data_IF_016005937535
#
_entry.id   IF_016005937535
#
_cell.length_a   1.000
_cell.length_b   1.000
_cell.length_c   1.000
_cell.angle_alpha   90.00
_cell.angle_beta   90.00
_cell.angle_gamma   90.00
#
_symmetry.space_group_name_H-M   'P 1'
#
loop_
_entity.id
_entity.type
_entity.pdbx_description
1 polymer ?
#
# COMPACT_ATOMS: atom_id res chain seq x y z
N UNK A 1 -43.86 -10.32 10.29
CA UNK A 1 -43.24 -9.10 11.27
C UNK A 1 -42.47 -9.59 12.13
N UNK A 2 -41.18 -9.38 11.79
CA UNK A 2 -40.36 -9.52 13.30
C UNK A 2 -39.56 -8.29 13.15
N UNK A 3 -39.91 -7.78 14.43
CA UNK A 3 -38.59 -6.40 14.66
C UNK A 3 -37.76 -6.94 15.18
N UNK A 4 -36.99 -6.10 13.93
CA UNK A 4 -35.00 -5.69 13.72
C UNK A 4 -34.54 -4.71 15.11
N UNK A 5 -34.20 -5.33 16.35
CA UNK A 5 -33.59 -4.68 17.43
C UNK A 5 -32.48 -4.16 16.94
N UNK A 6 -32.27 -2.60 16.27
CA UNK A 6 -30.99 -2.31 16.27
C UNK A 6 -30.34 -1.67 17.70
N UNK A 7 -29.00 -2.40 18.11
CA UNK A 7 -28.27 -1.86 19.09
C UNK A 7 -26.98 -0.71 18.58
N UNK A 8 -27.34 0.47 18.88
CA UNK A 8 -26.43 1.79 18.49
C UNK A 8 -25.35 1.73 19.78
N UNK A 9 -23.91 1.44 18.88
CA UNK A 9 -23.48 1.62 20.32
C UNK A 9 -22.55 3.18 19.83
N UNK A 10 -23.47 4.06 21.09
CA UNK A 10 -22.44 5.26 20.85
C UNK A 10 -21.24 5.40 21.90
N UNK A 11 -20.26 5.02 21.46
CA UNK A 11 -19.30 5.47 21.92
C UNK A 11 -18.81 7.12 22.54
N UNK A 12 -19.62 7.21 24.30
CA UNK A 12 -19.48 8.09 24.19
C UNK A 12 -18.24 8.89 25.02
N UNK A 13 -16.92 9.29 24.57
CA UNK A 13 -15.35 9.45 25.29
C UNK A 13 -16.21 10.91 25.40
N UNK A 14 -16.25 11.04 27.25
CA UNK A 14 -15.72 12.19 27.48
C UNK A 14 -15.30 12.26 28.29
N UNK A 15 -14.27 13.20 27.76
CA UNK A 15 -13.10 13.73 27.90
C UNK A 15 -13.28 14.89 28.95
N UNK A 16 -13.44 14.68 30.41
CA UNK A 16 -12.92 16.07 31.07
C UNK A 16 -11.98 17.17 30.93
N UNK A 17 -12.48 18.41 30.85
CA UNK A 17 -11.40 18.87 30.55
C UNK A 17 -11.53 19.99 31.95
N UNK A 18 -9.95 19.27 32.32
CA UNK A 18 -9.58 19.63 33.68
C UNK A 18 -8.26 20.73 33.25
N UNK A 19 -8.29 21.70 32.90
CA UNK A 19 -7.21 22.99 33.13
C UNK A 19 -6.53 23.61 33.82
N UNK A 20 -5.69 22.61 34.65
CA UNK A 20 -4.91 23.27 35.79
C UNK A 20 -3.81 23.51 35.42
N UNK A 21 -3.14 25.13 34.92
CA UNK A 21 -1.94 26.03 34.61
C UNK A 21 -1.48 25.29 35.99
N UNK A 22 -0.05 24.65 35.19
CA UNK A 22 0.97 24.42 36.45
C UNK A 22 1.97 25.03 35.49
N UNK A 23 2.64 26.12 36.78
CA UNK A 23 3.71 27.13 36.83
C UNK A 23 5.31 26.00 36.46
N UNK A 24 5.69 26.26 35.65
CA UNK A 24 7.50 25.52 35.14
C UNK A 24 8.20 25.98 36.58
N UNK A 25 8.48 24.69 37.48
CA UNK A 25 10.05 24.60 38.02
C UNK A 25 10.75 23.17 37.49
N UNK A 26 11.72 23.85 36.75
CA UNK A 26 12.56 23.64 36.38
C UNK A 26 13.43 21.87 37.18
N UNK A 27 13.50 20.66 37.32
CA UNK A 27 13.47 19.75 38.04
C UNK A 27 14.56 18.62 36.41
N UNK A 28 15.44 19.10 36.45
CA UNK A 28 16.57 18.23 36.09
C UNK A 28 16.21 16.75 36.30
N UNK A 29 15.06 15.67 35.68
CA UNK A 29 14.64 14.85 35.83
C UNK A 29 15.59 13.78 35.00
N UNK A 30 16.38 13.04 34.87
CA UNK A 30 17.47 12.50 34.16
C UNK A 30 16.59 11.11 33.85
N UNK A 31 15.00 10.79 33.20
CA UNK A 31 14.78 9.97 33.11
C UNK A 31 15.02 9.26 32.06
N UNK A 32 15.06 7.90 31.68
CA UNK A 32 15.75 6.92 30.29
C UNK A 32 14.50 7.05 29.49
N UNK A 33 13.27 7.46 29.65
CA UNK A 33 12.32 7.86 28.96
C UNK A 33 12.63 9.20 27.68
N UNK A 34 13.32 10.40 28.03
CA UNK A 34 13.80 11.14 27.30
C UNK A 34 14.54 11.19 26.18
N UNK A 35 14.88 9.36 25.85
CA UNK A 35 16.32 9.16 25.07
C UNK A 35 15.21 8.98 23.55
N UNK A 36 13.65 8.31 23.69
CA UNK A 36 12.57 8.63 22.63
C UNK A 36 12.16 10.08 22.25
N UNK A 37 13.01 11.11 21.50
CA UNK A 37 12.28 12.18 21.14
C UNK A 37 11.87 11.95 19.73
N UNK A 38 11.36 12.07 19.01
CA UNK A 38 10.74 11.93 17.98
C UNK A 38 11.44 13.25 17.28
N UNK A 39 11.47 14.46 17.46
CA UNK A 39 12.79 15.26 17.12
C UNK A 39 13.83 15.22 16.73
N UNK A 40 14.82 13.89 17.45
CA UNK A 40 16.10 13.67 17.67
C UNK A 40 16.11 13.23 16.17
N UNK A 41 14.89 12.27 15.51
CA UNK A 41 14.78 12.03 14.14
C UNK A 41 15.27 12.89 12.72
N UNK A 42 14.47 14.51 13.38
CA UNK A 42 14.89 15.69 12.37
C UNK A 42 16.69 15.79 12.01
N UNK A 43 17.04 15.29 13.28
CA UNK A 43 18.68 16.39 13.91
C UNK A 43 19.66 15.23 13.32
N UNK A 44 18.95 13.59 12.84
CA UNK A 44 20.46 13.12 12.22
C UNK A 44 20.41 12.46 10.87
N UNK A 45 21.17 12.29 10.47
CA UNK A 45 21.39 12.18 9.17
C UNK A 45 21.21 10.78 8.38
N UNK A 46 20.12 10.14 9.37
CA UNK A 46 19.60 8.73 9.34
C UNK A 46 18.04 8.74 8.57
N UNK A 47 18.19 8.86 7.09
CA UNK A 47 16.65 8.80 6.41
C UNK A 47 15.71 7.57 6.75
N UNK A 48 16.33 6.92 7.45
CA UNK A 48 15.66 5.78 7.94
C UNK A 48 14.90 5.49 8.98
N UNK A 49 13.45 5.50 8.94
CA UNK A 49 12.66 5.46 10.13
C UNK A 49 11.37 4.44 10.17
N UNK A 50 12.18 3.16 11.32
CA UNK A 50 11.15 2.34 11.65
C UNK A 50 9.97 2.17 12.45
N UNK A 51 9.53 2.30 11.63
CA UNK A 51 7.78 2.13 12.51
C UNK A 51 7.21 1.08 12.64
N UNK A 52 6.43 0.51 14.18
CA UNK A 52 5.76 -0.70 14.44
C UNK A 52 4.65 -0.69 13.47
N UNK A 53 4.35 -1.04 13.35
CA UNK A 53 2.55 -1.48 12.72
C UNK A 53 1.65 -2.37 13.57
N UNK A 54 0.59 -1.89 13.58
CA UNK A 54 -0.53 -2.82 14.13
C UNK A 54 -1.36 -2.57 13.23
N UNK A 55 -2.21 -4.27 12.79
CA UNK A 55 -3.43 -3.71 12.13
C UNK A 55 -4.02 -4.96 12.80
N UNK A 56 -5.58 -4.92 12.44
CA UNK A 56 -6.44 -6.17 13.10
C UNK A 56 -7.73 -6.49 11.71
N UNK A 57 -7.73 -7.61 10.99
CA UNK A 57 -8.97 -8.10 9.90
C UNK A 57 -9.81 -9.34 10.78
N UNK A 58 -10.87 -9.87 10.33
CA UNK A 58 -11.57 -10.81 10.23
C UNK A 58 -10.62 -12.34 9.64
N UNK A 59 -10.00 -11.64 8.44
CA UNK A 59 -9.26 -12.92 7.40
C UNK A 59 -7.77 -13.24 7.79
N UNK A 60 -7.15 -12.21 8.65
CA UNK A 60 -6.01 -12.57 9.33
C UNK A 60 -5.79 -12.45 10.97
N UNK A 61 -6.65 -12.15 11.50
CA UNK A 61 -6.65 -11.50 12.88
C UNK A 61 -5.92 -10.41 13.52
N UNK A 62 -5.03 -10.22 14.84
CA UNK A 62 -4.59 -9.25 14.80
C UNK A 62 -2.87 -9.71 13.94
N UNK A 63 -2.46 -8.37 13.37
CA UNK A 63 -1.08 -8.55 12.56
C UNK A 63 -0.26 -7.39 13.05
N UNK A 64 0.63 -7.89 13.43
CA UNK A 64 1.89 -6.77 14.24
C UNK A 64 2.96 -6.96 13.27
N UNK A 65 4.30 -6.27 13.09
CA UNK A 65 5.10 -5.75 12.45
C UNK A 65 5.85 -4.55 12.53
N UNK A 66 6.62 -4.47 11.52
CA UNK A 66 7.66 -3.11 11.19
C UNK A 66 7.82 -2.88 9.62
N UNK A 67 7.44 -1.82 9.40
CA UNK A 67 7.43 -0.51 8.31
C UNK A 67 9.20 0.02 8.57
N UNK A 68 10.08 -0.23 8.03
CA UNK A 68 11.26 0.62 7.77
C UNK A 68 10.72 1.58 6.57
N UNK A 69 11.02 3.15 6.48
CA UNK A 69 10.64 3.84 5.60
C UNK A 69 11.83 4.27 5.36
N UNK A 70 12.28 4.38 4.09
CA UNK A 70 13.81 5.33 3.50
C UNK A 70 13.45 6.54 2.48
N UNK A 71 13.72 7.86 3.18
CA UNK A 71 13.55 8.72 2.25
C UNK A 71 14.77 9.67 1.53
N UNK A 72 15.16 9.86 0.36
CA UNK A 72 15.82 10.06 0.16
C UNK A 72 16.07 10.82 -1.03
N UNK A 73 16.93 12.17 -1.60
CA UNK A 73 16.93 12.88 -2.96
C UNK A 73 17.95 11.98 -3.41
N UNK A 74 17.88 11.69 -5.06
CA UNK A 74 18.90 11.28 -5.90
C UNK A 74 20.37 12.67 -6.56
N UNK A 75 19.61 13.88 -6.15
CA UNK A 75 20.16 14.49 -6.11
C UNK A 75 21.28 15.58 -5.37
N UNK A 76 22.48 15.54 -5.66
CA UNK A 76 23.52 15.48 -4.49
C UNK A 76 23.59 17.38 -3.90
N UNK A 77 23.30 18.28 -5.20
CA UNK A 77 23.45 19.42 -5.25
C UNK A 77 22.36 20.54 -4.32
N UNK A 78 22.65 20.15 -2.92
CA UNK A 78 21.51 20.52 -1.71
C UNK A 78 21.36 22.07 -2.05
N UNK A 79 21.67 23.02 -2.91
CA UNK A 79 21.15 24.16 -2.90
C UNK A 79 20.38 24.15 -4.37
N UNK A 80 19.20 24.24 -4.66
CA UNK A 80 18.73 24.50 -6.32
C UNK A 80 18.25 23.60 -6.74
N UNK A 81 18.15 21.51 -6.00
CA UNK A 81 17.83 20.77 -6.99
C UNK A 81 16.27 20.70 -7.32
N UNK A 82 15.97 20.81 -8.03
CA UNK A 82 14.35 20.31 -9.26
C UNK A 82 13.68 19.50 -9.15
N UNK A 83 14.98 18.27 -8.19
CA UNK A 83 14.09 16.79 -8.06
C UNK A 83 13.75 16.56 -7.00
N UNK A 84 12.37 16.14 -6.85
CA UNK A 84 11.78 15.50 -6.10
C UNK A 84 12.20 14.48 -5.26
N UNK A 85 11.72 14.19 -4.20
CA UNK A 85 11.99 13.06 -3.09
C UNK A 85 11.46 12.02 -3.05
N UNK A 86 12.34 10.83 -3.36
CA UNK A 86 12.53 9.81 -3.41
C UNK A 86 11.64 9.24 -2.15
N UNK A 87 11.03 7.41 -2.15
CA UNK A 87 10.77 6.81 -1.25
C UNK A 87 10.84 5.33 -1.06
N UNK A 88 11.06 5.02 -0.35
CA UNK A 88 11.44 3.30 -0.36
C UNK A 88 10.67 2.67 1.19
N UNK A 89 10.01 1.74 0.91
CA UNK A 89 9.85 0.93 2.53
C UNK A 89 9.88 -0.20 2.30
N UNK A 90 10.23 -0.98 3.93
CA UNK A 90 10.24 -2.61 3.76
C UNK A 90 9.55 -2.97 4.77
N UNK A 91 8.20 -3.55 4.20
CA UNK A 91 7.03 -3.66 5.76
C UNK A 91 7.80 -5.25 5.80
N UNK A 92 7.20 -5.70 6.91
CA UNK A 92 7.30 -7.21 7.85
C UNK A 92 6.22 -7.49 8.58
N UNK A 93 5.34 -8.26 8.06
CA UNK A 93 4.00 -7.64 9.53
C UNK A 93 3.83 -9.89 9.30
N UNK A 94 3.44 -10.32 10.52
CA UNK A 94 2.93 -11.49 11.01
C UNK A 94 1.59 -11.33 11.96
N UNK A 95 0.74 -12.52 11.95
CA UNK A 95 -0.55 -12.45 11.84
C UNK A 95 -1.05 -13.50 12.98
N UNK A 96 -1.27 -13.49 13.91
CA UNK A 96 -1.96 -13.92 15.25
C UNK A 96 -2.73 -15.74 14.54
N UNK A 97 -3.02 -15.59 12.91
CA UNK A 97 -3.42 -16.58 12.22
C UNK A 97 -2.22 -17.35 11.77
N UNK A 98 -1.06 -17.37 11.50
CA UNK A 98 0.05 -17.85 11.05
C UNK A 98 0.42 -17.52 9.57
N UNK A 99 -0.14 -16.30 9.45
CA UNK A 99 0.65 -15.68 8.31
C UNK A 99 1.33 -14.61 7.91
N UNK A 100 2.84 -14.57 6.76
CA UNK A 100 3.55 -13.75 6.98
C UNK A 100 2.98 -12.52 5.78
N UNK A 101 3.68 -11.52 5.99
CA UNK A 101 3.50 -10.50 4.86
C UNK A 101 4.72 -9.62 4.92
N UNK A 102 5.15 -9.61 3.84
CA UNK A 102 5.84 -8.96 3.23
C UNK A 102 6.13 -7.90 2.04
N UNK A 103 6.28 -7.18 1.99
CA UNK A 103 6.22 -5.50 0.93
C UNK A 103 7.69 -5.27 1.40
N UNK A 104 8.38 -4.82 -0.20
CA UNK A 104 9.18 -3.53 -0.62
C UNK A 104 8.86 -2.80 -1.48
N UNK A 105 8.41 -1.64 -1.15
CA UNK A 105 8.29 -0.36 -2.53
C UNK A 105 9.40 0.44 -2.38
N UNK A 106 9.09 0.94 -3.73
CA UNK A 106 9.90 1.70 -4.05
C UNK A 106 9.58 3.00 -4.97
N UNK A 107 9.84 4.19 -4.90
CA UNK A 107 9.68 5.18 -6.01
C UNK A 107 10.71 6.17 -5.93
N UNK A 108 11.37 6.23 -7.53
CA UNK A 108 13.07 6.60 -7.39
C UNK A 108 12.48 7.69 -8.50
N UNK A 109 13.05 8.91 -8.31
CA UNK A 109 13.00 10.09 -9.22
C UNK A 109 14.57 9.95 -9.54
N UNK A 110 15.48 10.20 -10.79
CA UNK A 110 16.80 10.13 -11.12
C UNK A 110 16.95 11.74 -11.13
N UNK A 111 18.12 12.55 -10.92
CA UNK A 111 18.75 13.60 -11.05
C UNK A 111 18.24 14.21 -12.45
N UNK A 112 17.37 15.42 -11.89
CA UNK A 112 16.14 16.28 -12.97
C UNK A 112 15.55 15.44 -13.22
N UNK A 113 14.78 14.72 -12.74
CA UNK A 113 13.38 13.29 -13.18
C UNK A 113 13.69 12.56 -14.72
N UNK A 114 14.73 13.17 -14.89
CA UNK A 114 15.21 12.13 -16.19
C UNK A 114 14.37 10.87 -16.17
N UNK A 115 14.25 9.91 -15.70
CA UNK A 115 13.49 9.05 -15.30
C UNK A 115 13.43 9.13 -14.22
N UNK A 116 11.76 7.73 -13.88
CA UNK A 116 10.98 7.83 -12.71
C UNK A 116 10.92 6.11 -12.54
N UNK A 117 11.42 5.59 -11.48
CA UNK A 117 10.87 4.25 -11.62
C UNK A 117 10.22 3.93 -10.36
N UNK A 118 9.31 2.97 -10.28
CA UNK A 118 8.35 2.81 -9.21
C UNK A 118 7.83 1.33 -8.83
N UNK A 119 7.95 0.69 -8.51
CA UNK A 119 7.56 -0.89 -7.81
C UNK A 119 7.68 -0.86 -6.82
N UNK A 120 6.84 -2.53 -6.37
CA UNK A 120 6.39 -3.16 -5.43
C UNK A 120 7.14 -4.62 -5.83
N UNK A 121 7.35 -5.34 -4.78
CA UNK A 121 7.62 -7.40 -4.61
C UNK A 121 7.30 -7.26 -3.49
N UNK A 122 6.42 -8.51 -3.34
CA UNK A 122 6.31 -8.76 -1.93
C UNK A 122 5.50 -9.99 -1.68
N UNK A 123 5.33 -10.52 -0.81
CA UNK A 123 5.03 -12.11 -0.57
C UNK A 123 3.87 -12.15 0.38
N UNK A 124 2.80 -12.61 0.20
CA UNK A 124 1.32 -12.90 1.18
C UNK A 124 0.79 -14.43 1.30
N UNK A 125 0.95 -14.56 2.92
CA UNK A 125 0.15 -15.46 2.72
C UNK A 125 -1.52 -15.48 2.86
N UNK A 126 -2.06 -15.59 2.29
CA UNK A 126 -3.16 -15.22 1.92
C UNK A 126 -4.87 -16.20 2.76
N UNK A 127 -5.43 -15.42 3.43
CA UNK A 127 -6.96 -16.07 3.75
C UNK A 127 -7.83 -15.66 3.33
N UNK A 128 -8.67 -15.83 2.47
CA UNK A 128 -9.87 -15.02 1.60
C UNK A 128 -11.08 -16.37 1.86
N UNK A 129 -12.18 -15.23 2.18
CA UNK A 129 -14.24 -15.80 2.27
C UNK A 129 -14.50 -15.38 0.67
N UNK A 130 -14.96 -16.49 0.39
CA UNK A 130 -15.59 -16.42 -1.10
C UNK A 130 -17.12 -16.82 -0.81
N UNK A 131 -18.12 -16.17 -1.30
CA UNK A 131 -19.65 -16.10 -0.86
C UNK A 131 -19.92 -16.59 -2.50
N UNK A 132 -18.54 -17.32 -3.76
CA UNK A 132 -19.28 -17.07 -4.95
C UNK A 132 -19.04 -16.54 -5.90
N UNK A 133 -19.60 -17.06 -7.26
CA UNK A 133 -19.18 -16.61 -8.35
C UNK A 133 -20.42 -16.09 -8.85
N UNK A 134 -20.20 -14.47 -9.48
CA UNK A 134 -21.50 -14.37 -10.29
C UNK A 134 -22.50 -13.36 -9.38
N UNK A 135 -24.22 -13.11 -9.91
CA UNK A 135 -24.84 -12.91 -9.27
C UNK A 135 -25.75 -13.87 -8.39
N UNK A 136 -25.39 -14.47 -7.66
CA UNK A 136 -25.84 -15.27 -6.92
C UNK A 136 -25.70 -14.63 -5.62
N UNK A 137 -26.66 -14.06 -4.62
CA UNK A 137 -26.29 -14.07 -3.03
C UNK A 137 -26.49 -15.20 -2.72
N UNK A 138 -25.00 -15.53 -1.41
CA UNK A 138 -25.28 -17.11 -0.64
C UNK A 138 -25.47 -16.51 0.83
N UNK A 139 -25.76 -17.00 1.92
CA UNK A 139 -26.07 -16.71 3.34
C UNK A 139 -24.76 -16.14 4.24
N UNK A 140 -24.10 -15.02 4.84
CA UNK A 140 -23.19 -14.63 4.87
C UNK A 140 -22.18 -15.54 5.56
N UNK A 141 -22.69 -16.99 6.46
CA UNK A 141 -22.37 -18.10 7.13
C UNK A 141 -21.94 -19.07 5.91
N UNK A 142 -22.25 -18.90 4.80
CA UNK A 142 -22.23 -19.85 3.69
C UNK A 142 -21.01 -19.45 2.53
N UNK A 143 -19.92 -18.85 3.02
CA UNK A 143 -19.07 -18.54 2.63
C UNK A 143 -17.72 -19.90 2.56
N UNK A 144 -17.16 -19.88 1.26
CA UNK A 144 -15.70 -20.83 1.45
C UNK A 144 -14.96 -20.22 1.38
N UNK A 145 -13.61 -20.81 2.65
CA UNK A 145 -12.33 -20.48 3.01
C UNK A 145 -11.37 -20.58 2.10
N UNK A 146 -10.63 -19.86 1.38
CA UNK A 146 -9.15 -20.18 0.49
C UNK A 146 -8.02 -19.51 1.02
N UNK A 147 -7.46 -20.49 1.34
CA UNK A 147 -5.50 -20.10 1.93
C UNK A 147 -5.17 -20.45 0.77
N UNK A 148 -3.99 -19.09 0.18
CA UNK A 148 -2.53 -19.34 -0.77
C UNK A 148 -1.75 -18.71 -0.19
N UNK A 149 -0.51 -19.06 -1.25
CA UNK A 149 0.72 -18.06 -0.93
C UNK A 149 0.31 -17.34 -2.64
N UNK A 150 0.89 -16.13 -1.86
CA UNK A 150 1.78 -14.96 -3.04
C UNK A 150 2.51 -14.20 -3.06
N UNK A 151 3.62 -14.60 -4.11
CA UNK A 151 5.25 -13.75 -5.07
C UNK A 151 4.06 -13.03 -6.28
N UNK A 152 4.41 -11.85 -5.91
CA UNK A 152 3.92 -10.76 -6.93
C UNK A 152 5.07 -9.24 -6.52
N UNK A 153 4.85 -8.85 -8.06
CA UNK A 153 5.72 -7.57 -8.32
C UNK A 153 5.19 -7.30 -9.46
N UNK A 154 5.27 -5.57 -8.83
CA UNK A 154 4.78 -4.71 -10.34
C UNK A 154 5.78 -3.79 -10.27
N UNK A 155 6.34 -3.33 -11.51
CA UNK A 155 7.55 -2.64 -11.53
C UNK A 155 7.20 -2.08 -12.81
N UNK A 156 7.09 -0.35 -12.91
CA UNK A 156 7.54 0.83 -13.84
C UNK A 156 8.10 1.48 -14.40
N UNK A 157 8.55 1.75 -15.19
CA UNK A 157 10.13 2.68 -15.39
C UNK A 157 9.56 3.35 -16.79
N UNK A 158 9.95 5.15 -15.95
CA UNK A 158 9.35 5.97 -16.96
C UNK A 158 10.47 7.05 -17.12
N UNK A 159 10.48 7.87 -18.55
CA UNK A 159 11.25 8.59 -18.94
C UNK A 159 10.71 9.91 -19.23
N UNK A 160 10.99 10.96 -18.43
CA UNK A 160 10.23 12.26 -18.70
C UNK A 160 10.85 12.41 -20.37
N UNK A 161 9.82 12.81 -20.73
CA UNK A 161 9.76 13.75 -22.20
C UNK A 161 10.11 14.98 -22.00
N UNK A 162 8.63 15.44 -21.52
CA UNK A 162 8.56 17.53 -21.59
C UNK A 162 8.25 17.61 -20.20
N UNK A 163 8.51 18.84 -19.66
CA UNK A 163 7.46 19.24 -18.51
C UNK A 163 6.49 17.96 -17.61
N UNK A 164 7.21 17.33 -16.58
CA UNK A 164 6.76 16.01 -15.93
C UNK A 164 5.97 15.42 -16.83
N UNK A 165 6.22 15.60 -17.73
CA UNK A 165 5.39 14.55 -19.08
C UNK A 165 6.02 13.63 -19.06
N UNK A 166 6.08 11.77 -18.78
CA UNK A 166 6.59 10.63 -18.62
C UNK A 166 5.99 9.47 -19.87
N UNK A 167 6.78 8.90 -20.73
CA UNK A 167 6.21 8.00 -20.97
C UNK A 167 7.21 6.36 -20.61
N UNK A 168 6.60 5.44 -20.58
CA UNK A 168 7.53 4.42 -20.07
C UNK A 168 6.93 3.09 -20.19
N UNK A 169 7.50 2.01 -19.49
CA UNK A 169 6.41 0.63 -19.48
C UNK A 169 6.22 0.23 -18.05
N UNK A 170 5.76 -0.89 -18.23
CA UNK A 170 5.07 -1.53 -16.81
C UNK A 170 4.71 -2.86 -16.97
N UNK A 171 5.49 -3.24 -15.88
CA UNK A 171 5.47 -5.17 -15.65
C UNK A 171 5.01 -5.54 -14.47
N UNK A 172 3.95 -6.79 -15.00
CA UNK A 172 3.55 -7.03 -13.65
C UNK A 172 3.79 -8.84 -13.79
N UNK A 173 4.33 -9.68 -12.63
CA UNK A 173 3.98 -11.13 -12.19
C UNK A 173 3.05 -11.25 -10.83
N UNK A 174 2.73 -12.33 -10.97
CA UNK A 174 2.06 -12.58 -9.89
C UNK A 174 1.55 -14.11 -9.95
N UNK A 175 2.29 -14.75 -9.22
CA UNK A 175 2.66 -16.15 -9.25
C UNK A 175 1.93 -16.61 -7.68
N UNK A 176 0.30 -17.22 -7.59
CA UNK A 176 -0.29 -17.68 -6.48
C UNK A 176 0.11 -19.21 -6.30
N UNK A 177 0.61 -19.46 -5.75
CA UNK A 177 0.75 -21.27 -5.19
C UNK A 177 -0.70 -21.68 -3.82
N UNK A 178 -0.03 -22.88 -3.48
CA UNK A 178 -0.50 -23.82 -2.16
C UNK A 178 -2.00 -23.50 -2.17
N UNK A 179 -3.39 -23.49 -2.96
CA UNK A 179 -4.10 -22.91 -3.05
C UNK A 179 -4.89 -24.38 -2.18
N UNK A 180 -5.34 -24.05 -1.05
CA UNK A 180 -6.55 -25.07 -0.21
C UNK A 180 -7.43 -24.48 -0.26
N UNK A 181 -8.69 -25.36 -0.49
CA UNK A 181 -10.11 -25.01 -0.30
C UNK A 181 -10.43 -26.22 0.71
N UNK A 182 -10.70 -25.77 2.11
CA UNK A 182 -11.57 -26.91 3.07
C UNK A 182 -12.96 -27.33 2.69
N UNK A 183 -12.95 -28.68 2.00
CA UNK A 183 -14.42 -29.34 1.78
C UNK A 183 -15.43 -28.50 1.87
N UNK A 184 -16.38 -27.83 1.15
CA UNK A 184 -17.28 -27.33 1.88
C UNK A 184 -18.08 -27.76 0.76
N UNK A 185 -19.33 -28.61 0.79
CA UNK A 185 -20.16 -29.05 -0.60
C UNK A 185 -21.01 -28.05 -1.35
N UNK A 186 -20.28 -26.66 -1.45
CA UNK A 186 -20.53 -26.06 -1.96
C UNK A 186 -19.21 -25.83 -3.34
N UNK A 187 -20.11 -26.26 -4.42
CA UNK A 187 -18.96 -26.32 -5.70
C UNK A 187 -18.49 -24.74 -6.15
N UNK A 188 -18.47 -23.64 -5.77
CA UNK A 188 -18.26 -22.46 -6.16
C UNK A 188 -16.33 -22.56 -7.11
N UNK A 189 -16.08 -23.34 -5.91
CA UNK A 189 -14.32 -23.18 -6.81
C UNK A 189 -13.79 -24.76 -7.84
N UNK A 190 -14.92 -25.67 -7.66
CA UNK A 190 -14.78 -27.18 -8.89
C UNK A 190 -14.89 -26.47 -10.32
N UNK A 191 -13.72 -26.27 -10.81
CA UNK A 191 -13.80 -26.20 -12.31
C UNK A 191 -13.63 -24.97 -12.57
N UNK A 192 -13.51 -23.97 -11.69
CA UNK A 192 -12.99 -22.98 -12.07
C UNK A 192 -11.25 -22.74 -12.57
N UNK A 193 -11.24 -21.40 -13.48
CA UNK A 193 -9.45 -21.74 -13.85
C UNK A 193 -8.88 -20.35 -12.59
N UNK A 194 -7.25 -21.80 -12.57
CA UNK A 194 -6.30 -20.95 -11.87
C UNK A 194 -6.99 -21.71 -10.27
N UNK A 195 -7.50 -22.77 -10.24
CA UNK A 195 -7.87 -23.51 -8.68
C UNK A 195 -6.49 -24.11 -8.10
N UNK A 196 -5.72 -24.60 -8.76
CA UNK A 196 -5.12 -25.30 -7.96
C UNK A 196 -3.54 -24.40 -8.20
N UNK A 197 -3.07 -23.27 -9.50
CA UNK A 197 -1.96 -22.20 -9.68
C UNK A 197 -2.52 -21.17 -10.17
N UNK A 198 -2.01 -20.08 -10.02
CA UNK A 198 -2.31 -19.06 -10.62
C UNK A 198 -0.87 -18.35 -11.36
N UNK A 199 -0.67 -18.12 -12.26
CA UNK A 199 0.72 -17.42 -12.57
C UNK A 199 0.08 -16.09 -14.18
N UNK A 200 0.24 -14.83 -13.47
CA UNK A 200 0.22 -13.61 -14.06
C UNK A 200 0.96 -13.47 -14.29
N UNK A 201 1.67 -13.03 -15.57
CA UNK A 201 2.65 -12.11 -16.07
C UNK A 201 2.12 -10.85 -17.41
N UNK A 202 2.39 -9.51 -17.53
CA UNK A 202 1.99 -9.06 -18.34
C UNK A 202 3.37 -7.35 -18.24
N UNK A 203 2.79 -7.34 -19.53
CA UNK A 203 4.21 -6.10 -19.94
C UNK A 203 3.03 -5.27 -20.67
N UNK A 204 3.48 -3.81 -20.67
CA UNK A 204 2.76 -2.75 -21.71
C UNK A 204 3.37 -1.36 -21.56
N UNK A 205 2.59 -0.67 -22.30
CA UNK A 205 3.21 0.61 -22.08
C UNK A 205 1.97 1.59 -21.15
N UNK A 206 3.08 2.50 -20.59
CA UNK A 206 2.34 3.73 -20.14
C UNK A 206 2.64 4.78 -20.09
N UNK A 207 1.71 5.73 -19.57
CA UNK A 207 2.04 6.93 -19.45
C UNK A 207 1.85 8.08 -17.87
N UNK A 208 2.36 9.06 -17.65
CA UNK A 208 1.86 9.59 -16.37
C UNK A 208 2.47 10.94 -17.04
N UNK A 209 1.30 11.44 -16.00
CA UNK A 209 1.34 13.36 -16.28
C UNK A 209 1.27 13.64 -14.63
N UNK A 210 2.64 14.00 -14.26
CA UNK A 210 2.51 14.03 -12.20
C UNK A 210 2.83 15.63 -12.28
N UNK A 211 2.01 16.68 -12.11
CA UNK A 211 1.93 18.22 -11.45
C UNK A 211 1.85 18.45 -10.14
N UNK A 212 1.92 17.23 -9.38
CA UNK A 212 1.98 17.19 -8.03
C UNK A 212 2.75 18.20 -7.23
N UNK A 213 2.44 18.81 -6.29
CA UNK A 213 3.86 19.69 -5.67
C UNK A 213 3.98 18.89 -4.62
N UNK A 214 3.92 17.70 -4.18
CA UNK A 214 4.29 16.82 -3.54
C UNK A 214 4.25 15.06 -3.90
N UNK A 215 4.73 14.53 -4.02
CA UNK A 215 4.60 12.72 -4.35
C UNK A 215 4.10 12.11 -3.33
N UNK A 216 4.28 12.24 -1.96
CA UNK A 216 3.23 11.36 -0.80
C UNK A 216 2.23 12.45 -0.29
N UNK A 217 2.71 13.71 -0.10
CA UNK A 217 1.34 14.44 0.37
C UNK A 217 0.86 15.55 -0.39
N UNK A 218 0.51 15.61 -1.36
CA UNK A 218 -0.05 16.57 -2.45
C UNK A 218 -1.16 17.28 -2.35
N UNK A 219 -1.18 18.27 -2.05
CA UNK A 219 -1.99 19.75 -1.51
C UNK A 219 -2.56 20.30 -2.99
N UNK A 220 -1.54 20.44 -3.83
CA UNK A 220 -2.29 21.07 -5.45
C UNK A 220 -1.45 20.39 -6.51
N UNK A 221 -2.21 21.08 -7.56
CA UNK A 221 -1.99 20.20 -9.16
C UNK A 221 -2.91 19.19 -8.82
N UNK A 222 -2.38 18.01 -10.06
CA UNK A 222 -2.97 17.06 -10.59
C UNK A 222 -2.16 16.11 -11.18
N UNK A 223 -2.77 14.55 -11.09
CA UNK A 223 -2.14 13.31 -11.69
C UNK A 223 -2.64 12.88 -12.46
N UNK A 224 -2.06 12.25 -14.26
CA UNK A 224 -2.80 11.53 -14.37
C UNK A 224 -1.77 10.14 -15.11
N UNK A 225 -2.28 9.00 -14.89
CA UNK A 225 -1.66 8.12 -15.20
C UNK A 225 -2.48 6.65 -16.17
N UNK A 226 -2.18 6.59 -17.37
CA UNK A 226 -2.56 5.81 -18.60
C UNK A 226 -1.97 4.88 -19.00
N UNK A 227 -2.18 3.68 -18.53
CA UNK A 227 -1.31 2.35 -19.04
C UNK A 227 -2.28 1.24 -19.55
N UNK A 228 -1.76 0.51 -20.82
CA UNK A 228 -2.41 -0.79 -21.09
C UNK A 228 -1.46 -1.96 -20.81
N UNK A 229 -1.51 -3.10 -20.16
CA UNK A 229 -0.78 -4.10 -19.81
C UNK A 229 -1.13 -5.04 -20.51
N UNK A 230 -0.60 -5.48 -21.31
CA UNK A 230 -1.12 -7.23 -22.03
C UNK A 230 -0.54 -8.45 -20.93
N UNK A 231 -1.13 -9.31 -20.45
CA UNK A 231 -1.32 -10.87 -20.09
C UNK A 231 -1.49 -11.62 -21.13
N UNK A 232 -0.63 -12.15 -21.32
CA UNK A 232 -0.01 -13.40 -22.10
C UNK A 232 0.52 -14.64 -21.62
N UNK A 233 0.06 -15.62 -22.07
CA UNK A 233 1.13 -17.33 -21.86
C UNK A 233 2.25 -16.93 -22.69
N UNK A 234 2.53 -16.56 -23.78
CA UNK A 234 3.83 -16.31 -24.11
C UNK A 234 4.76 -15.52 -23.33
N UNK A 235 4.57 -14.56 -22.30
CA UNK A 235 5.21 -14.34 -20.88
C UNK A 235 5.30 -14.59 -19.95
N UNK A 236 4.95 -16.28 -20.15
CA UNK A 236 5.08 -17.31 -18.74
C UNK A 236 3.51 -17.12 -17.89
N UNK A 237 3.13 -16.84 -18.41
CA UNK A 237 1.82 -16.72 -17.61
C UNK A 237 0.49 -17.41 -17.83
N UNK A 238 -0.03 -18.23 -17.30
CA UNK A 238 -1.71 -18.28 -17.56
C UNK A 238 -2.90 -18.26 -18.30
N UNK A 239 -2.85 -17.21 -18.10
CA UNK A 239 -4.05 -16.38 -18.68
C UNK A 239 -3.58 -15.29 -19.55
N UNK A 240 -4.63 -15.10 -20.48
CA UNK A 240 -4.24 -14.15 -21.50
C UNK A 240 -5.67 -13.19 -21.27
N UNK A 241 -5.31 -12.24 -20.60
CA UNK A 241 -6.05 -11.10 -21.32
C UNK A 241 -5.56 -9.68 -21.06
N UNK A 242 -6.19 -8.07 -21.06
CA UNK A 242 -5.98 -6.74 -21.29
C UNK A 242 -6.55 -6.32 -20.18
N UNK A 243 -5.23 -5.81 -19.45
CA UNK A 243 -5.45 -4.77 -18.17
C UNK A 243 -5.48 -3.08 -18.71
N UNK A 244 -6.63 -2.52 -18.15
CA UNK A 244 -6.54 -1.35 -18.65
C UNK A 244 -6.25 -0.16 -17.04
N UNK A 245 -5.89 0.39 -16.99
CA UNK A 245 -5.34 1.78 -15.97
C UNK A 245 -5.15 3.05 -16.51
N UNK A 246 -6.36 3.69 -16.09
CA UNK A 246 -7.22 5.41 -15.57
C UNK A 246 -6.98 5.39 -14.43
N UNK A 247 -6.11 6.28 -14.18
CA UNK A 247 -6.23 7.10 -12.39
C UNK A 247 -6.06 8.51 -13.32
N UNK A 248 -7.05 9.38 -12.38
CA UNK A 248 -6.86 10.61 -12.72
C UNK A 248 -7.27 11.32 -11.52
N UNK A 249 -6.61 12.35 -11.13
CA UNK A 249 -6.53 12.82 -9.60
C UNK A 249 -6.49 14.26 -9.65
N UNK A 250 -7.06 15.15 -9.29
CA UNK A 250 -6.99 16.63 -9.19
C UNK A 250 -7.10 17.41 -7.37
N UNK A 251 -6.34 17.91 -6.98
CA UNK A 251 -5.96 18.62 -5.64
C UNK A 251 -5.98 20.10 -5.48
N UNK A 252 -7.05 20.25 -4.75
CA UNK A 252 -7.28 21.54 -4.21
C UNK A 252 -7.10 22.02 -3.08
N UNK A 253 -6.39 23.22 -2.87
CA UNK A 253 -6.64 23.45 -1.07
C UNK A 253 -7.70 24.03 -1.00
N UNK A 254 -8.42 23.33 0.81
CA UNK A 254 -9.53 23.67 0.77
C UNK A 254 -9.48 24.92 2.28
N UNK A 255 -8.04 25.41 2.15
CA UNK A 255 -7.89 26.53 3.62
C UNK A 255 -6.54 26.51 3.72
N UNK A 256 -5.75 28.14 4.45
CA UNK A 256 -4.63 28.03 4.56
C UNK A 256 -4.50 27.63 6.03
N UNK A 257 -4.22 26.19 6.57
CA UNK A 257 -3.72 25.94 8.04
C UNK A 257 -2.61 25.82 7.64
N UNK A 258 -2.09 27.20 8.53
CA UNK A 258 -0.92 27.18 9.27
C UNK A 258 -0.68 26.60 10.23
N UNK A 259 0.08 25.21 10.05
CA UNK A 259 0.89 24.76 11.60
C UNK A 259 2.06 25.22 11.95
#
# INVERSE_FOLDING_TARGET
>A
MLQQRFILVVSLAITALYSSAQADTTLSSKKWWHKFRPDSLVNKNWSFLPIPTLSSSPETGLKAGIAINYFFNTDQKKAGSTTRDSYAYLDLQYSTRNQLFTELYAQTFTSGERYFLRGRIGYADNYERLWGFGNTTVDNKAFEGVTYQRIYSNINAYKQVKNKFFVGIRGNVSITNNIQTPAKDTNFLTAQAGQKQSTVTGLGPTVLWDHRNHPLSPRSGWYTELGVTFHNKALGGNFNYTEWLIDARKYYPLGEFSC
#
